data_IF_616722629995
#
_entry.id   IF_616722629995
#
_cell.length_a   1.000
_cell.length_b   1.000
_cell.length_c   1.000
_cell.angle_alpha   90.00
_cell.angle_beta   90.00
_cell.angle_gamma   90.00
#
_symmetry.space_group_name_H-M   'P 1'
#
loop_
_entity.id
_entity.type
_entity.pdbx_description
1 polymer ?
#
# COMPACT_ATOMS: atom_id res chain seq x y z
N UNK A 1 2.26 19.22 10.40
CA UNK A 1 3.18 20.67 11.24
C UNK A 1 4.82 19.54 12.04
N UNK A 2 4.67 19.01 12.92
CA UNK A 2 5.99 18.39 13.78
C UNK A 2 6.72 17.83 12.85
N UNK A 3 6.52 17.60 11.30
CA UNK A 3 7.43 16.62 10.60
C UNK A 3 8.09 15.67 11.01
N UNK A 4 6.44 14.51 10.79
CA UNK A 4 7.01 13.09 11.54
C UNK A 4 6.96 12.65 10.48
N UNK A 5 7.90 11.77 10.28
CA UNK A 5 8.49 11.52 8.65
C UNK A 5 7.66 10.77 7.83
N UNK A 6 6.50 10.22 8.35
CA UNK A 6 5.13 9.54 7.83
C UNK A 6 4.12 10.38 7.77
N UNK A 7 4.38 11.59 7.90
CA UNK A 7 2.88 12.32 7.74
C UNK A 7 2.54 12.43 6.65
N UNK A 8 1.20 12.58 5.91
CA UNK A 8 0.28 12.31 5.56
C UNK A 8 -0.38 14.01 5.28
N UNK A 9 -1.08 14.28 3.65
CA UNK A 9 -1.70 15.25 3.06
C UNK A 9 -3.07 14.61 3.52
N UNK A 10 -4.30 15.14 4.33
CA UNK A 10 -5.68 14.96 4.13
C UNK A 10 -6.62 15.84 3.45
N UNK A 11 -7.25 15.17 3.20
CA UNK A 11 -8.49 15.88 2.39
C UNK A 11 -9.84 14.98 2.90
N UNK A 12 -11.08 16.05 3.23
CA UNK A 12 -12.22 15.96 3.55
C UNK A 12 -12.22 14.67 4.68
N UNK A 13 -11.11 14.89 5.75
CA UNK A 13 -11.01 14.79 7.23
C UNK A 13 -10.40 12.66 7.17
N UNK A 14 -10.70 12.03 5.78
CA UNK A 14 -10.79 10.51 5.89
C UNK A 14 -10.31 10.08 4.68
N UNK A 15 -10.02 10.68 3.70
CA UNK A 15 -8.94 10.56 2.25
C UNK A 15 -7.36 11.03 3.18
N UNK A 16 -6.13 9.62 2.48
CA UNK A 16 -4.79 10.33 2.87
C UNK A 16 -4.50 10.18 1.85
N UNK A 17 -3.29 11.15 1.23
CA UNK A 17 -2.22 11.02 0.68
C UNK A 17 -1.20 10.36 1.11
N UNK A 18 -1.17 9.38 1.64
CA UNK A 18 -1.27 8.50 2.80
C UNK A 18 0.35 8.31 3.33
N UNK A 19 1.51 7.95 2.19
CA UNK A 19 2.43 7.16 2.79
C UNK A 19 3.64 8.28 1.88
N UNK A 20 5.35 8.20 2.31
CA UNK A 20 6.11 8.89 1.82
C UNK A 20 6.70 9.76 2.42
N UNK A 21 5.80 10.67 3.54
CA UNK A 21 5.76 11.70 4.43
C UNK A 21 5.85 13.36 3.50
N UNK A 22 4.34 13.21 2.27
CA UNK A 22 4.06 14.24 1.59
C UNK A 22 3.65 15.47 3.08
N UNK A 23 3.16 15.35 4.35
CA UNK A 23 2.79 16.16 4.96
C UNK A 23 3.67 16.84 5.93
N UNK A 24 5.02 16.22 5.76
CA UNK A 24 5.71 16.50 6.36
C UNK A 24 6.94 17.70 5.49
N UNK A 25 6.84 17.05 4.57
CA UNK A 25 7.12 18.12 3.14
C UNK A 25 6.19 19.46 3.62
N UNK A 26 4.93 19.51 3.03
CA UNK A 26 4.39 20.05 3.41
C UNK A 26 4.06 20.96 4.78
N UNK A 27 4.41 20.77 5.97
CA UNK A 27 4.40 21.03 6.79
C UNK A 27 6.21 21.68 7.52
N UNK A 28 7.12 21.33 6.57
CA UNK A 28 8.45 22.07 6.26
C UNK A 28 8.08 23.53 5.45
N UNK A 29 7.76 23.49 4.57
CA UNK A 29 7.31 24.69 4.08
C UNK A 29 6.20 25.63 4.45
N UNK A 30 5.47 25.61 5.96
CA UNK A 30 4.72 26.47 6.92
C UNK A 30 3.10 26.04 6.18
N UNK A 31 2.99 25.08 5.41
CA UNK A 31 1.75 24.99 4.63
C UNK A 31 0.85 24.47 5.23
N UNK A 32 -0.24 24.84 6.14
CA UNK A 32 -1.65 24.13 6.46
C UNK A 32 -2.64 23.83 5.97
N UNK A 33 -2.71 24.05 4.81
CA UNK A 33 -3.78 23.90 3.66
C UNK A 33 -3.72 24.32 2.79
N UNK A 34 -5.30 24.03 1.68
CA UNK A 34 -5.30 24.37 -0.04
C UNK A 34 -6.47 24.30 0.45
N UNK A 35 -6.66 25.44 -0.08
CA UNK A 35 -8.72 25.24 -0.22
C UNK A 35 -8.91 25.80 -1.71
N UNK A 36 -9.93 25.08 -2.65
CA UNK A 36 -9.91 25.34 -4.11
C UNK A 36 -11.28 24.82 -3.77
N UNK A 37 -11.99 26.00 -4.58
CA UNK A 37 -13.55 26.09 -5.31
C UNK A 37 -13.27 26.27 -6.96
N UNK A 38 -13.60 25.00 -7.49
CA UNK A 38 -14.21 25.59 -9.19
C UNK A 38 -15.56 25.31 -9.60
N UNK A 39 -16.10 26.15 -10.65
CA UNK A 39 -17.39 26.16 -11.00
C UNK A 39 -17.03 25.32 -12.52
N UNK A 40 -16.35 25.81 -13.23
CA UNK A 40 -15.78 25.48 -14.56
C UNK A 40 -16.24 23.81 -14.47
N UNK A 41 -16.74 23.76 -16.05
CA UNK A 41 -17.07 22.19 -16.83
C UNK A 41 -16.40 22.00 -17.28
N UNK A 42 -15.52 20.65 -17.47
CA UNK A 42 -14.43 19.91 -17.71
C UNK A 42 -14.80 19.62 -19.17
N UNK A 43 -14.01 20.02 -20.57
CA UNK A 43 -14.59 19.86 -21.53
C UNK A 43 -14.05 17.93 -21.66
N UNK A 44 -15.27 17.56 -22.29
CA UNK A 44 -15.07 16.01 -23.27
C UNK A 44 -15.27 16.10 -24.35
N UNK A 45 -13.99 15.19 -25.07
CA UNK A 45 -14.28 15.50 -26.30
C UNK A 45 -15.25 14.27 -27.17
N UNK A 46 -15.68 13.25 -26.62
CA UNK A 46 -17.06 12.69 -27.08
C UNK A 46 -17.88 12.31 -25.84
N UNK A 47 -18.79 12.89 -25.39
CA UNK A 47 -19.46 13.17 -24.54
C UNK A 47 -20.09 11.88 -24.52
N UNK A 48 -20.92 11.66 -25.98
CA UNK A 48 -21.49 10.31 -26.01
C UNK A 48 -20.94 9.04 -25.89
N UNK A 49 -19.51 8.39 -26.04
CA UNK A 49 -18.86 7.19 -25.36
C UNK A 49 -18.99 7.24 -23.68
N UNK A 50 -17.92 8.61 -23.33
CA UNK A 50 -18.09 8.72 -21.97
C UNK A 50 -19.43 8.44 -21.54
N UNK A 51 -20.31 8.81 -21.69
CA UNK A 51 -22.15 8.43 -20.66
C UNK A 51 -21.86 7.01 -21.24
N UNK A 52 -22.05 6.44 -22.22
CA UNK A 52 -21.98 5.35 -22.08
C UNK A 52 -21.19 4.06 -21.09
N UNK A 53 -19.70 4.73 -21.38
CA UNK A 53 -19.11 3.91 -20.77
C UNK A 53 -19.11 4.12 -18.70
N UNK A 54 -19.46 5.30 -18.64
CA UNK A 54 -19.73 5.66 -17.40
C UNK A 54 -21.02 5.13 -16.75
N UNK A 55 -21.95 4.90 -17.69
CA UNK A 55 -23.52 4.12 -17.42
C UNK A 55 -22.83 2.58 -16.80
N UNK A 56 -22.59 2.09 -18.08
CA UNK A 56 -21.96 1.09 -18.03
C UNK A 56 -20.71 0.62 -16.91
N UNK A 57 -20.32 1.35 -16.05
CA UNK A 57 -19.35 1.08 -15.14
C UNK A 57 -20.25 1.76 -13.63
N UNK A 58 -21.22 2.52 -13.78
CA UNK A 58 -22.55 2.34 -12.50
C UNK A 58 -23.40 1.53 -12.59
N UNK A 59 -24.20 0.63 -13.56
CA UNK A 59 -24.77 -0.54 -12.99
C UNK A 59 -24.32 -1.65 -13.05
N UNK A 60 -22.75 -1.81 -13.61
CA UNK A 60 -21.88 -3.19 -13.20
C UNK A 60 -21.33 -3.11 -12.04
N UNK A 61 -20.63 -1.96 -11.78
CA UNK A 61 -19.71 -1.96 -10.36
C UNK A 61 -20.57 -2.12 -9.06
N UNK A 62 -21.30 -2.25 -9.01
CA UNK A 62 -22.47 -2.28 -7.55
C UNK A 62 -22.32 -4.49 -7.94
N UNK A 63 -22.47 -4.98 -8.69
CA UNK A 63 -22.45 -6.18 -8.79
C UNK A 63 -21.07 -6.81 -8.87
N UNK A 64 -20.16 -6.57 -9.69
CA UNK A 64 -18.81 -7.18 -10.10
C UNK A 64 -17.72 -6.72 -8.84
N UNK A 65 -18.23 -5.59 -8.00
CA UNK A 65 -17.06 -5.51 -7.01
C UNK A 65 -18.35 -5.09 -5.40
N UNK A 66 -19.07 -6.08 -5.63
CA UNK A 66 -19.98 -6.42 -4.04
C UNK A 66 -19.14 -6.74 -3.16
N UNK A 67 -18.20 -7.47 -2.90
CA UNK A 67 -17.11 -7.22 -1.58
C UNK A 67 -16.71 -6.38 -1.15
N UNK A 68 -16.44 -4.94 -2.03
CA UNK A 68 -16.03 -3.83 -1.25
C UNK A 68 -17.08 -3.34 -1.19
N UNK A 69 -18.00 -3.37 -1.87
CA UNK A 69 -19.45 -2.79 -1.60
C UNK A 69 -19.77 -2.76 -0.13
N UNK A 70 -19.97 -4.21 -0.13
CA UNK A 70 -20.92 -4.85 1.01
C UNK A 70 -20.06 -4.48 2.57
N UNK A 71 -18.48 -4.94 2.33
CA UNK A 71 -17.50 -5.04 3.68
C UNK A 71 -16.26 -3.89 3.62
N UNK A 72 -16.57 -3.27 2.37
CA UNK A 72 -14.69 -2.62 2.09
C UNK A 72 -13.48 -3.38 2.31
N UNK A 73 -12.55 -2.61 1.93
CA UNK A 73 -11.25 -3.36 1.95
C UNK A 73 -11.42 -3.96 3.46
N UNK A 74 -11.69 -3.76 4.59
CA UNK A 74 -11.29 -5.21 5.71
C UNK A 74 -11.93 -6.77 5.74
N UNK A 75 -13.08 -6.53 4.25
CA UNK A 75 -13.25 -8.27 3.93
C UNK A 75 -11.63 -8.62 3.87
N UNK A 76 -10.35 -8.30 3.59
CA UNK A 76 -9.16 -8.63 3.18
C UNK A 76 -8.74 -9.65 4.54
N UNK A 77 -8.77 -9.22 5.78
CA UNK A 77 -8.69 -9.29 6.81
C UNK A 77 -9.61 -11.25 6.86
N UNK A 78 -10.49 -11.27 6.58
CA UNK A 78 -11.02 -12.80 6.52
C UNK A 78 -10.98 -13.35 5.53
N UNK A 79 -9.60 -12.58 4.13
CA UNK A 79 -9.44 -13.58 3.14
C UNK A 79 -8.03 -13.97 3.50
N UNK A 80 -7.14 -13.42 4.22
CA UNK A 80 -5.77 -13.41 4.37
C UNK A 80 -5.34 -14.39 5.70
N UNK A 81 -6.22 -14.17 7.27
CA UNK A 81 -5.79 -14.48 8.35
C UNK A 81 -5.69 -16.24 7.92
N UNK A 82 -6.82 -16.92 7.11
CA UNK A 82 -6.66 -18.22 7.49
C UNK A 82 -5.87 -18.79 6.06
N UNK A 83 -5.30 -17.98 5.26
CA UNK A 83 -3.79 -18.41 4.87
C UNK A 83 -2.76 -18.04 5.03
N UNK A 84 -2.95 -17.38 6.18
CA UNK A 84 -1.35 -17.26 7.16
C UNK A 84 -0.38 -15.87 6.48
N UNK A 85 -1.49 -14.93 5.76
CA UNK A 85 -0.99 -14.04 5.21
C UNK A 85 -1.41 -12.46 5.47
N UNK A 86 -2.02 -12.87 6.76
CA UNK A 86 -2.00 -11.30 7.78
C UNK A 86 -1.41 -11.19 8.58
N UNK A 87 -0.44 -9.94 8.78
CA UNK A 87 1.38 -9.91 9.16
C UNK A 87 0.88 -9.46 11.08
N UNK A 88 1.13 -10.19 11.54
CA UNK A 88 0.34 -10.28 13.05
C UNK A 88 2.28 -10.50 13.97
N UNK A 89 1.76 -9.39 14.89
CA UNK A 89 3.31 -8.62 15.77
C UNK A 89 4.12 -8.93 15.10
N UNK A 90 4.48 -7.79 13.97
CA UNK A 90 5.54 -7.05 13.15
C UNK A 90 6.07 -8.19 12.63
N UNK A 91 5.15 -8.49 11.44
CA UNK A 91 5.05 -9.92 10.54
C UNK A 91 5.97 -11.33 11.14
N UNK A 92 6.04 -11.44 12.39
CA UNK A 92 6.24 -12.55 13.12
C UNK A 92 5.61 -13.87 12.72
N UNK A 93 4.04 -13.54 12.48
CA UNK A 93 3.36 -14.82 12.34
C UNK A 93 2.50 -13.90 11.32
N UNK A 94 1.95 -14.76 10.30
CA UNK A 94 0.85 -14.71 9.34
C UNK A 94 -1.04 -14.89 9.87
N UNK A 95 -1.15 -15.45 11.18
CA UNK A 95 -3.05 -15.29 11.77
C UNK A 95 -2.93 -14.78 12.91
N UNK A 96 -3.75 -14.29 13.57
CA UNK A 96 -3.85 -13.79 15.39
C UNK A 96 -5.60 -14.95 15.76
N UNK A 97 -5.41 -14.95 16.92
CA UNK A 97 -6.77 -15.19 17.74
C UNK A 97 -7.84 -13.91 17.45
N UNK A 98 -8.79 -14.36 17.37
CA UNK A 98 -9.58 -13.08 17.13
C UNK A 98 -9.81 -12.27 15.79
N UNK A 99 -9.02 -12.60 14.76
CA UNK A 99 -9.12 -11.85 13.35
C UNK A 99 -10.19 -11.53 12.85
N UNK A 100 -11.37 -13.24 13.06
CA UNK A 100 -12.84 -12.70 12.64
C UNK A 100 -13.39 -11.22 13.84
N UNK A 101 -13.06 -10.95 15.09
CA UNK A 101 -13.58 -9.64 15.63
C UNK A 101 -13.02 -8.07 14.24
N UNK A 102 -12.29 -8.23 13.90
CA UNK A 102 -11.53 -7.10 13.20
C UNK A 102 -11.66 -7.73 12.09
N UNK A 103 -12.77 -7.78 11.25
CA UNK A 103 -12.85 -8.09 9.92
C UNK A 103 -13.35 -6.98 9.12
N UNK A 104 -14.53 -7.22 7.96
CA UNK A 104 -15.56 -6.03 7.71
C UNK A 104 -16.70 -6.37 7.68
N UNK A 105 -17.17 -7.80 8.33
CA UNK A 105 -18.23 -8.54 8.26
C UNK A 105 -18.17 -7.94 10.42
N UNK A 106 -17.50 -7.90 11.45
CA UNK A 106 -16.99 -7.77 12.58
C UNK A 106 -17.44 -5.98 12.10
N UNK A 107 -17.27 -5.28 11.71
CA UNK A 107 -17.50 -3.84 11.22
C UNK A 107 -18.75 -3.81 11.44
N UNK A 108 -19.63 -3.95 10.60
CA UNK A 108 -20.97 -4.28 9.81
C UNK A 108 -21.52 -4.64 11.20
N UNK A 109 -21.35 -5.03 11.88
CA UNK A 109 -22.03 -6.04 13.07
C UNK A 109 -21.83 -5.05 14.43
N UNK A 110 -20.97 -4.37 14.10
CA UNK A 110 -20.87 -3.27 15.72
C UNK A 110 -21.07 -1.81 15.93
N UNK A 111 -19.78 -1.47 14.85
CA UNK A 111 -19.64 0.02 15.07
C UNK A 111 -19.87 0.24 13.40
N UNK A 112 -20.19 0.04 12.20
CA UNK A 112 -20.99 0.45 11.36
C UNK A 112 -22.09 1.63 11.46
N UNK A 113 -21.58 2.56 10.82
CA UNK A 113 -23.23 3.39 10.78
C UNK A 113 -23.05 3.94 9.01
N UNK A 114 -22.63 4.16 8.28
CA UNK A 114 -23.00 4.33 6.93
C UNK A 114 -22.04 4.08 5.91
N UNK A 115 -22.44 3.89 4.35
CA UNK A 115 -20.75 3.92 3.32
C UNK A 115 -20.68 5.22 3.07
N UNK A 116 -19.37 6.05 2.38
CA UNK A 116 -19.38 6.53 1.65
C UNK A 116 -18.71 6.62 0.30
N UNK A 117 -18.84 7.13 -0.84
CA UNK A 117 -18.44 7.34 -2.16
C UNK A 117 -17.54 8.76 -1.65
N UNK A 118 -16.37 8.09 -2.56
CA UNK A 118 -15.64 9.41 -3.40
C UNK A 118 -16.41 10.34 -4.31
N UNK A 119 -16.00 11.22 -4.85
CA UNK A 119 -16.33 11.48 -6.03
C UNK A 119 -16.98 10.61 -7.40
N UNK A 120 -17.93 10.54 -7.80
CA UNK A 120 -18.55 9.60 -8.64
C UNK A 120 -18.30 8.45 -8.89
N UNK A 121 -17.69 7.59 -7.55
CA UNK A 121 -17.84 6.42 -7.02
C UNK A 121 -18.77 5.17 -6.89
N UNK A 122 -19.21 4.47 -7.68
CA UNK A 122 -20.11 3.82 -7.70
C UNK A 122 -19.64 2.69 -6.53
N UNK A 123 -18.51 2.56 -6.44
CA UNK A 123 -18.48 1.20 -5.46
C UNK A 123 -18.74 1.72 -4.10
N UNK A 124 -18.55 2.77 -3.01
CA UNK A 124 -18.38 2.92 -1.80
C UNK A 124 -18.16 2.11 -0.90
N UNK A 125 -16.48 2.53 -1.12
CA UNK A 125 -15.80 1.49 -0.05
C UNK A 125 -16.09 1.68 1.15
N UNK A 126 -15.80 2.83 1.28
CA UNK A 126 -15.56 3.72 2.57
C UNK A 126 -16.33 3.23 3.09
N UNK A 127 -15.82 3.41 4.80
CA UNK A 127 -17.11 3.13 6.29
C UNK A 127 -16.63 4.61 7.11
N UNK A 128 -18.25 4.87 7.62
CA UNK A 128 -18.13 5.28 8.78
C UNK A 128 -18.02 4.71 9.66
N UNK A 129 -17.77 4.72 10.63
CA UNK A 129 -17.89 4.03 11.97
C UNK A 129 -18.44 5.13 12.80
N UNK A 130 -18.95 4.40 14.03
CA UNK A 130 -18.96 5.16 15.75
C UNK A 130 -18.79 4.19 16.75
N UNK A 131 -18.14 4.93 17.79
CA UNK A 131 -18.07 3.94 19.29
C UNK A 131 -18.55 4.63 20.31
N UNK A 132 -19.37 4.65 21.48
CA UNK A 132 -19.41 4.98 22.07
C UNK A 132 -18.82 5.20 23.55
N UNK A 133 -18.21 4.02 23.42
CA UNK A 133 -17.61 3.49 24.56
C UNK A 133 -16.58 2.08 24.13
N UNK A 134 -15.70 1.90 25.19
CA UNK A 134 -14.71 2.38 26.01
C UNK A 134 -14.17 3.43 25.09
N UNK A 135 -13.69 3.71 24.04
CA UNK A 135 -12.91 4.75 23.39
C UNK A 135 -13.54 5.59 22.40
N UNK A 136 -14.75 6.44 22.74
CA UNK A 136 -15.32 7.65 21.32
C UNK A 136 -14.18 7.65 20.27
N UNK A 137 -15.50 7.25 19.51
CA UNK A 137 -14.43 7.27 17.50
C UNK A 137 -16.13 8.54 17.45
N UNK A 138 -15.30 9.75 16.30
CA UNK A 138 -16.34 9.94 15.64
C UNK A 138 -16.91 10.10 14.19
N UNK A 139 -17.21 9.22 13.92
CA UNK A 139 -17.88 8.97 12.21
C UNK A 139 -16.81 10.09 11.54
N UNK A 140 -16.98 11.01 11.31
CA UNK A 140 -16.22 12.01 10.14
C UNK A 140 -14.71 11.75 10.00
N UNK A 141 -14.05 10.66 10.48
CA UNK A 141 -12.80 10.13 10.51
C UNK A 141 -12.88 8.81 9.70
N UNK A 142 -14.20 8.94 9.09
CA UNK A 142 -14.54 7.60 8.68
C UNK A 142 -13.97 6.53 9.42
N UNK A 143 -13.63 5.03 9.01
CA UNK A 143 -13.52 3.90 9.82
C UNK A 143 -12.26 3.29 8.82
N UNK A 144 -11.39 2.21 10.00
CA UNK A 144 -10.27 1.91 9.29
C UNK A 144 -9.98 1.14 7.88
N UNK A 145 -10.01 1.11 7.06
CA UNK A 145 -9.37 0.55 5.67
C UNK A 145 -8.55 -0.78 6.46
N UNK A 146 -8.35 -1.78 5.61
CA UNK A 146 -8.14 -3.33 5.86
C UNK A 146 -6.35 -2.96 6.08
N UNK A 147 -5.41 -1.84 5.77
CA UNK A 147 -4.07 -1.28 6.31
C UNK A 147 -4.01 -1.16 7.15
N UNK A 148 -5.10 -0.17 7.82
CA UNK A 148 -5.18 0.43 9.46
C UNK A 148 -5.51 -0.66 10.09
N UNK A 149 -6.95 -1.89 9.88
CA UNK A 149 -7.05 -2.60 10.47
C UNK A 149 -5.82 -3.68 10.73
N UNK A 150 -4.98 -4.08 9.94
CA UNK A 150 -4.21 -4.98 10.25
C UNK A 150 -2.55 -4.23 10.87
N UNK A 151 -2.35 -3.07 10.42
CA UNK A 151 -1.08 -2.28 10.87
C UNK A 151 -1.27 -1.98 12.16
N UNK A 152 -2.45 -1.34 13.18
CA UNK A 152 -2.68 -0.33 14.60
C UNK A 152 -3.30 -1.94 15.36
N UNK A 153 -3.97 -3.44 14.50
CA UNK A 153 -4.42 -4.37 14.76
C UNK A 153 -3.56 -5.66 15.18
N UNK A 154 -3.54 -6.43 14.20
CA UNK A 154 -3.05 -7.53 14.01
C UNK A 154 -1.25 -7.95 13.96
N UNK A 155 -0.85 -6.67 13.91
CA UNK A 155 0.07 -6.21 13.53
C UNK A 155 0.82 -5.89 14.66
N UNK A 156 0.38 -4.51 15.64
CA UNK A 156 0.35 -5.09 17.15
C UNK A 156 -0.09 -5.80 17.96
N UNK A 157 -0.46 -6.81 17.59
CA UNK A 157 -1.46 -7.89 18.15
C UNK A 157 -2.70 -8.08 18.96
N UNK A 158 -3.00 -6.97 18.69
CA UNK A 158 -4.78 -6.46 18.80
C UNK A 158 -5.63 -7.13 18.10
N UNK A 159 -7.00 -7.39 18.70
CA UNK A 159 -7.84 -7.82 17.85
C UNK A 159 -9.16 -6.83 18.80
N UNK A 160 -9.14 -5.48 19.58
CA UNK A 160 -9.86 -5.21 19.92
C UNK A 160 -10.66 -4.15 18.82
N UNK A 161 -11.64 -4.17 18.07
CA UNK A 161 -11.89 -3.43 16.86
C UNK A 161 -12.52 -1.78 17.35
N UNK A 162 -13.14 -1.38 18.48
CA UNK A 162 -12.92 -0.11 19.12
C UNK A 162 -11.96 0.41 19.23
N UNK A 163 -10.73 -0.18 19.57
CA UNK A 163 -9.54 0.63 19.87
C UNK A 163 -8.41 0.49 18.49
N UNK A 164 -8.51 -0.14 17.62
CA UNK A 164 -8.41 0.17 16.78
C UNK A 164 -9.22 1.27 15.64
N UNK A 165 -10.30 1.37 15.55
CA UNK A 165 -11.08 2.91 15.53
C UNK A 165 -10.70 3.68 15.76
N UNK A 166 -10.46 3.60 17.31
CA UNK A 166 -9.49 4.95 17.32
C UNK A 166 -8.49 5.14 17.14
N UNK A 167 -6.94 4.70 17.23
CA UNK A 167 -6.59 4.70 16.17
C UNK A 167 -6.49 5.25 15.30
N UNK A 168 -7.39 4.43 13.84
CA UNK A 168 -7.53 5.00 12.93
C UNK A 168 -8.45 6.95 12.76
N UNK A 169 -9.04 7.02 14.14
CA UNK A 169 -9.33 8.47 14.08
C UNK A 169 -8.41 9.71 14.49
N UNK A 170 -7.24 8.80 15.63
CA UNK A 170 -6.22 9.58 15.65
C UNK A 170 -5.09 9.62 14.80
N UNK A 171 -5.13 8.99 13.87
CA UNK A 171 -3.91 8.71 12.96
C UNK A 171 -4.78 9.81 11.54
N UNK A 172 -5.69 9.86 11.61
CA UNK A 172 -6.84 10.65 10.17
C UNK A 172 -6.80 12.01 11.30
N UNK A 173 -6.74 12.80 12.34
CA UNK A 173 -6.78 13.87 12.85
C UNK A 173 -5.50 14.30 13.11
N UNK A 174 -4.43 13.79 12.96
CA UNK A 174 -3.22 14.21 13.17
C UNK A 174 -2.71 14.00 11.75
N UNK A 175 -3.17 13.41 10.69
CA UNK A 175 -2.87 13.51 9.04
C UNK A 175 -1.57 12.19 9.39
N UNK A 176 -1.21 11.01 9.98
CA UNK A 176 -0.89 9.71 10.15
C UNK A 176 -0.89 8.96 9.21
N UNK A 177 0.57 8.47 8.31
CA UNK A 177 0.40 7.43 7.35
C UNK A 177 -0.03 6.00 8.33
N UNK A 178 -1.27 5.39 8.82
CA UNK A 178 -1.64 4.24 9.56
C UNK A 178 -0.72 2.67 9.33
N UNK A 179 -0.30 2.91 8.03
CA UNK A 179 0.40 1.53 8.33
C UNK A 179 1.83 1.93 8.88
N UNK A 180 2.70 2.99 8.62
CA UNK A 180 3.81 3.52 8.70
C UNK A 180 3.82 3.52 10.71
N UNK A 181 2.67 4.38 10.90
CA UNK A 181 2.09 4.56 12.33
C UNK A 181 2.41 3.58 12.86
N UNK A 182 1.72 2.49 12.39
CA UNK A 182 1.01 0.96 13.63
C UNK A 182 2.56 0.23 13.03
N UNK A 183 3.29 -0.03 11.82
CA UNK A 183 4.57 -0.88 11.84
C UNK A 183 5.59 -0.27 13.06
N UNK A 184 5.63 0.89 13.01
CA UNK A 184 6.47 1.60 14.16
C UNK A 184 6.44 1.36 15.10
N UNK A 185 5.38 1.22 16.11
CA UNK A 185 4.54 0.66 17.20
C UNK A 185 5.04 -0.70 17.16
N UNK A 186 4.64 -1.27 16.82
CA UNK A 186 4.77 -2.81 16.55
C UNK A 186 6.15 -3.34 16.65
N UNK A 187 7.31 -2.81 15.53
CA UNK A 187 8.08 -2.61 15.63
C UNK A 187 9.12 -2.42 17.09
N UNK A 188 8.49 -1.50 17.81
CA UNK A 188 8.76 -0.61 19.14
C UNK A 188 7.98 -1.93 20.31
N UNK A 189 7.05 -2.26 20.24
CA UNK A 189 6.32 -3.62 20.62
C UNK A 189 7.77 -4.71 20.59
N UNK A 190 7.89 -5.25 19.71
CA UNK A 190 9.28 -6.40 19.40
C UNK A 190 10.36 -5.77 20.14
N UNK A 191 11.02 -4.76 19.99
CA UNK A 191 12.39 -4.48 20.50
C UNK A 191 12.12 -4.63 21.62
N UNK A 192 10.69 -3.92 22.62
CA UNK A 192 11.12 -4.01 24.16
C UNK A 192 10.90 -5.98 24.66
N UNK A 193 9.60 -5.88 23.91
CA UNK A 193 9.39 -8.16 24.52
C UNK A 193 11.09 -8.73 24.40
N UNK A 194 11.48 -7.90 23.16
CA UNK A 194 13.17 -8.61 23.34
C UNK A 194 14.47 -7.78 24.16
N UNK A 195 13.83 -6.94 24.89
CA UNK A 195 14.79 -6.45 25.89
C UNK A 195 15.67 -5.34 25.43
N UNK A 196 15.65 -4.90 24.26
CA UNK A 196 15.95 -3.82 23.43
C UNK A 196 15.55 -2.43 23.73
N UNK A 197 14.35 -2.22 24.41
CA UNK A 197 13.76 -1.17 25.42
C UNK A 197 12.94 -1.46 26.56
N UNK A 198 13.12 -0.54 27.47
CA UNK A 198 12.56 -0.51 28.61
C UNK A 198 11.57 0.55 29.13
N UNK A 199 11.25 0.47 30.37
CA UNK A 199 9.76 1.72 30.83
C UNK A 199 10.86 2.37 30.83
N UNK A 200 12.32 2.83 31.37
CA UNK A 200 12.90 4.18 30.94
C UNK A 200 12.72 4.94 30.25
N UNK A 201 12.87 3.91 28.85
CA UNK A 201 12.75 4.43 27.61
C UNK A 201 11.55 4.64 26.71
N UNK A 202 10.66 4.56 27.31
CA UNK A 202 9.01 4.63 26.68
C UNK A 202 8.58 5.84 27.60
N UNK A 203 9.09 6.31 28.67
CA UNK A 203 8.71 7.05 30.07
C UNK A 203 7.41 6.22 30.52
N UNK A 204 7.77 5.34 30.70
CA UNK A 204 6.96 4.30 31.83
C UNK A 204 5.80 3.58 30.98
N UNK A 205 5.52 3.37 29.83
CA UNK A 205 5.14 2.57 29.21
C UNK A 205 5.11 1.41 29.04
N UNK A 206 4.10 0.27 28.84
CA UNK A 206 4.72 -0.93 28.60
C UNK A 206 4.48 -1.19 27.57
N UNK A 207 5.45 -1.31 26.39
CA UNK A 207 4.92 -1.64 25.29
C UNK A 207 5.00 -3.50 24.77
N UNK A 208 4.18 -3.58 24.90
CA UNK A 208 3.69 -5.23 24.98
C UNK A 208 2.81 -4.97 23.55
N UNK A 209 2.96 -6.32 22.78
CA UNK A 209 1.84 -6.76 21.81
C UNK A 209 1.03 -7.10 22.42
N UNK A 210 -0.07 -6.49 22.36
CA UNK A 210 -1.67 -6.44 22.46
C UNK A 210 -2.23 -5.47 23.61
N UNK A 211 -1.24 -4.40 23.84
CA UNK A 211 -1.53 -3.33 24.63
C UNK A 211 -2.03 -2.42 23.96
N UNK A 212 -3.44 -2.49 23.92
CA UNK A 212 -4.56 -1.18 23.21
C UNK A 212 -3.91 0.06 23.56
N UNK A 213 -4.25 0.23 25.37
CA UNK A 213 -3.99 1.31 25.30
C UNK A 213 -1.64 2.26 25.01
N UNK A 214 -1.07 1.28 25.03
CA UNK A 214 0.00 1.74 24.48
C UNK A 214 -0.37 2.75 23.26
N UNK A 215 -0.70 0.87 22.13
CA UNK A 215 -0.76 1.60 21.08
C UNK A 215 -1.19 3.20 20.88
N UNK A 216 -2.60 3.45 21.25
CA UNK A 216 -3.18 4.69 21.25
C UNK A 216 -2.50 5.93 21.91
N UNK A 217 -1.83 5.75 23.08
CA UNK A 217 -0.52 6.60 23.25
C UNK A 217 0.42 7.11 22.82
N UNK A 218 1.10 5.57 21.95
CA UNK A 218 2.05 5.96 20.78
C UNK A 218 1.70 6.56 19.64
N UNK A 219 0.34 6.38 19.33
CA UNK A 219 0.04 7.30 17.87
C UNK A 219 0.05 9.03 18.11
N UNK A 220 -0.58 9.44 19.49
CA UNK A 220 -0.77 10.83 20.12
C UNK A 220 0.73 11.16 20.18
N UNK A 221 1.25 10.39 20.97
CA UNK A 221 3.30 10.88 21.49
C UNK A 221 3.81 11.08 20.09
N UNK A 222 3.63 10.27 19.21
CA UNK A 222 4.17 10.58 17.77
C UNK A 222 3.80 11.41 17.04
N UNK A 223 2.84 11.57 16.78
CA UNK A 223 2.18 13.44 16.42
C UNK A 223 2.51 14.29 16.79
N UNK A 224 2.44 14.08 17.98
CA UNK A 224 2.64 15.63 19.21
C UNK A 224 4.37 15.64 19.43
N UNK A 225 5.36 14.64 18.58
CA UNK A 225 6.97 14.41 19.46
C UNK A 225 7.07 14.81 20.80
N UNK A 226 6.35 13.73 21.26
CA UNK A 226 6.30 13.86 22.77
C UNK A 226 6.92 12.32 23.18
N UNK A 227 8.02 12.51 24.77
CA UNK A 227 8.50 11.73 24.86
C UNK A 227 9.13 10.39 23.92
N UNK A 228 8.78 9.21 24.11
CA UNK A 228 9.80 8.16 23.25
C UNK A 228 8.85 8.55 21.65
N UNK A 229 7.58 9.02 21.94
CA UNK A 229 7.20 9.05 19.96
C UNK A 229 7.61 9.98 19.00
N UNK A 230 8.44 11.23 19.90
CA UNK A 230 9.82 11.83 19.34
C UNK A 230 10.41 11.07 18.50
N UNK A 231 11.47 10.05 19.28
CA UNK A 231 11.64 8.52 18.37
C UNK A 231 11.19 8.25 17.07
N UNK A 232 9.93 7.54 17.51
CA UNK A 232 9.13 7.09 16.89
C UNK A 232 9.03 7.21 15.13
N UNK A 233 8.53 8.95 16.03
CA UNK A 233 8.24 10.04 14.56
C UNK A 233 9.27 9.47 13.35
N UNK A 234 10.35 9.07 13.38
CA UNK A 234 11.33 9.18 12.31
C UNK A 234 11.75 7.61 11.81
N UNK A 235 10.53 6.90 11.93
CA UNK A 235 10.22 5.38 11.40
C UNK A 235 11.35 4.31 11.40
N UNK A 236 10.53 3.26 11.37
CA UNK A 236 11.30 2.12 11.76
C UNK A 236 13.03 2.20 11.26
N UNK A 237 13.42 2.47 10.16
CA UNK A 237 14.68 2.87 9.55
C UNK A 237 15.69 3.32 10.38
N UNK A 238 15.24 4.44 10.72
CA UNK A 238 16.10 5.48 11.94
C UNK A 238 16.10 4.99 12.73
N UNK A 239 14.97 4.55 13.76
CA UNK A 239 15.33 4.12 14.84
C UNK A 239 15.58 3.03 15.09
N UNK A 240 15.91 1.75 14.39
CA UNK A 240 16.68 0.65 14.56
C UNK A 240 18.02 1.40 14.79
N UNK A 241 18.35 1.87 13.76
CA UNK A 241 20.04 2.42 13.72
C UNK A 241 20.36 2.93 15.52
N UNK A 242 19.28 3.93 16.13
CA UNK A 242 19.35 4.27 17.01
C UNK A 242 19.36 3.85 18.20
N UNK A 243 18.99 2.68 18.21
CA UNK A 243 18.48 1.40 19.42
C UNK A 243 19.56 0.66 19.23
N UNK A 244 20.27 0.78 18.01
CA UNK A 244 21.50 -0.87 18.05
C UNK A 244 21.36 -1.26 17.06
N UNK A 245 22.42 -2.38 16.73
CA UNK A 245 22.66 -3.43 15.54
C UNK A 245 21.56 -4.44 15.44
N UNK A 246 21.60 -4.73 17.26
CA UNK A 246 20.24 -6.04 17.05
C UNK A 246 18.58 -5.73 16.77
N UNK A 247 18.36 -4.41 17.10
CA UNK A 247 16.74 -3.98 16.45
C UNK A 247 16.86 -4.42 14.94
N UNK A 248 17.67 -4.05 13.99
CA UNK A 248 18.01 -3.95 12.75
C UNK A 248 16.61 -5.23 12.06
N UNK A 249 16.80 -6.31 12.54
CA UNK A 249 16.84 -7.63 12.22
C UNK A 249 15.03 -7.26 12.32
N UNK A 250 14.72 -6.41 13.72
CA UNK A 250 13.09 -6.37 13.40
C UNK A 250 12.48 -4.95 12.81
N UNK A 251 13.14 -4.24 12.09
CA UNK A 251 13.10 -3.21 11.37
C UNK A 251 11.90 -3.56 9.92
N UNK A 252 10.90 -3.83 9.89
CA UNK A 252 10.52 -4.29 8.81
C UNK A 252 10.06 -3.06 7.65
N UNK A 253 11.05 -2.35 6.96
CA UNK A 253 11.02 -1.71 6.02
C UNK A 253 12.11 -2.07 4.55
N UNK A 254 11.46 -1.23 3.32
CA UNK A 254 12.30 -1.69 2.35
C UNK A 254 12.25 0.08 1.84
N UNK A 255 13.68 0.62 1.32
CA UNK A 255 14.03 1.98 1.27
C UNK A 255 13.90 2.72 2.16
N UNK A 256 13.77 2.57 3.57
CA UNK A 256 13.41 2.95 4.70
C UNK A 256 11.78 2.87 4.93
N UNK A 257 10.91 2.47 4.25
CA UNK A 257 9.61 2.79 4.01
C UNK A 257 9.05 1.42 5.05
N UNK A 258 8.27 1.64 5.77
CA UNK A 258 7.77 0.31 6.26
C UNK A 258 6.79 -0.32 5.25
N UNK A 259 7.15 -1.89 5.52
CA UNK A 259 6.39 -2.82 4.90
C UNK A 259 4.59 -2.53 5.04
N UNK A 260 3.62 -2.38 3.92
CA UNK A 260 2.45 -2.95 3.60
C UNK A 260 2.03 -4.44 4.51
N UNK A 261 0.46 -3.96 4.88
CA UNK A 261 -0.10 -5.29 5.56
C UNK A 261 -0.37 -6.63 4.58
N UNK A 262 0.81 -7.25 3.97
CA UNK A 262 0.92 -8.19 2.81
C UNK A 262 1.99 -9.13 3.02
N UNK A 263 1.72 -10.19 3.18
CA UNK A 263 2.84 -11.33 3.34
C UNK A 263 3.61 -11.77 2.26
N UNK A 264 4.95 -10.90 1.98
CA UNK A 264 5.69 -11.70 1.16
C UNK A 264 5.80 -13.20 0.63
N UNK A 265 6.37 -13.80 1.79
CA UNK A 265 5.96 -15.27 2.12
C UNK A 265 5.04 -16.27 1.39
N UNK A 266 3.83 -15.47 1.17
CA UNK A 266 2.67 -15.69 0.95
C UNK A 266 2.16 -15.58 -0.57
N UNK A 267 2.71 -14.02 -1.15
CA UNK A 267 3.13 -13.10 -2.30
C UNK A 267 4.07 -13.34 -2.68
N UNK A 268 4.85 -13.71 -3.59
CA UNK A 268 6.04 -14.10 -3.77
C UNK A 268 6.52 -12.60 -4.68
N UNK A 269 5.69 -13.16 -5.75
CA UNK A 269 5.61 -11.64 -6.94
C UNK A 269 5.50 -10.29 -6.29
N UNK A 270 4.72 -10.31 -5.63
CA UNK A 270 4.31 -8.44 -4.90
C UNK A 270 5.86 -8.60 -3.92
N UNK A 271 6.02 -9.63 -3.45
CA UNK A 271 8.00 -9.36 -2.28
C UNK A 271 8.58 -8.89 -4.16
N UNK A 272 8.83 -9.49 -4.77
CA UNK A 272 9.97 -8.43 -5.83
C UNK A 272 9.19 -7.23 -6.54
N UNK A 273 8.00 -7.02 -6.52
CA UNK A 273 7.33 -5.79 -6.40
C UNK A 273 7.75 -4.77 -5.57
N UNK A 274 7.55 -5.21 -3.95
CA UNK A 274 8.17 -4.18 -2.91
C UNK A 274 9.55 -3.77 -3.04
N UNK A 275 10.59 -4.79 -3.14
CA UNK A 275 11.63 -4.66 -3.20
C UNK A 275 12.00 -3.47 -4.62
N UNK A 276 11.67 -4.02 -5.53
CA UNK A 276 12.10 -2.51 -6.69
C UNK A 276 11.04 -1.46 -6.93
N UNK A 277 9.87 -0.95 -5.78
CA UNK A 277 9.01 -0.40 -6.30
C UNK A 277 10.13 0.83 -6.06
N UNK A 278 9.27 2.17 -6.61
CA UNK A 278 10.14 3.82 -6.61
C UNK A 278 9.87 4.09 -5.37
N UNK A 279 9.10 3.67 -4.65
CA UNK A 279 8.07 4.96 -3.65
C UNK A 279 8.47 4.06 -2.24
N UNK A 280 9.48 2.68 -2.23
CA UNK A 280 9.36 2.05 -1.15
C UNK A 280 8.37 0.69 -1.21
N UNK A 281 8.38 -0.14 -0.26
CA UNK A 281 7.54 -1.34 -0.18
C UNK A 281 5.95 -0.56 -0.59
N UNK A 282 5.13 -0.44 -1.33
CA UNK A 282 3.87 -0.30 -2.10
C UNK A 282 3.42 -1.61 -2.45
N UNK A 283 1.80 -2.05 -2.07
CA UNK A 283 1.08 -2.81 -2.39
C UNK A 283 0.07 -2.39 -3.57
N UNK A 284 -0.15 -1.18 -3.74
CA UNK A 284 -0.81 -0.27 -4.67
C UNK A 284 -0.63 -0.65 -5.81
N UNK A 285 0.27 -0.13 -6.14
CA UNK A 285 1.09 -0.24 -6.95
C UNK A 285 1.76 -1.84 -7.76
N UNK A 286 1.12 -2.44 -7.06
CA UNK A 286 1.78 -3.63 -7.53
C UNK A 286 0.83 -5.11 -7.51
N UNK A 287 1.39 -6.50 -8.07
CA UNK A 287 0.10 -7.62 -7.89
C UNK A 287 -0.07 -8.13 -6.63
N UNK A 288 -1.19 -8.76 -6.93
CA UNK A 288 -1.20 -9.79 -5.49
C UNK A 288 -1.47 -11.44 -5.97
N UNK A 289 -0.86 -11.85 -6.09
CA UNK A 289 -0.54 -13.30 -6.26
C UNK A 289 -1.38 -14.44 -6.45
N UNK A 290 -2.32 -14.23 -5.28
CA UNK A 290 -3.20 -15.38 -4.71
C UNK A 290 -4.72 -14.96 -6.25
N UNK A 291 -4.69 -14.00 -6.52
CA UNK A 291 -5.92 -13.79 -7.10
C UNK A 291 -5.65 -14.19 -8.84
N UNK A 292 -4.53 -14.66 -8.94
CA UNK A 292 -4.45 -15.34 -10.59
C UNK A 292 -3.78 -16.51 -10.24
N UNK A 293 -3.98 -17.27 -9.36
CA UNK A 293 -3.98 -18.93 -9.38
C UNK A 293 -4.57 -19.97 -9.51
N UNK A 294 -6.13 -19.31 -10.31
CA UNK A 294 -6.91 -19.72 -10.84
C UNK A 294 -7.49 -19.00 -12.24
N UNK A 295 -8.22 -19.49 -13.18
CA UNK A 295 -8.83 -19.01 -14.04
C UNK A 295 -10.57 -18.32 -13.31
N UNK A 296 -10.41 -16.88 -13.76
CA UNK A 296 -11.79 -16.18 -12.73
C UNK A 296 -11.17 -14.73 -13.56
N UNK A 297 -12.24 -14.07 -12.82
CA UNK A 297 -12.37 -13.03 -13.30
C UNK A 297 -11.18 -11.68 -13.51
N UNK A 298 -10.69 -12.07 -11.88
CA UNK A 298 -9.02 -11.31 -12.03
C UNK A 298 -8.13 -11.90 -13.28
N UNK A 299 -7.45 -12.99 -13.64
CA UNK A 299 -7.33 -13.25 -14.17
C UNK A 299 -7.40 -13.12 -16.21
N UNK A 300 -9.02 -13.35 -15.91
CA UNK A 300 -9.07 -12.79 -17.39
C UNK A 300 -8.97 -11.41 -17.73
N UNK A 301 -9.44 -10.42 -16.67
CA UNK A 301 -9.17 -8.86 -17.08
C UNK A 301 -7.71 -8.53 -17.76
N UNK A 302 -6.53 -9.77 -17.19
CA UNK A 302 -5.45 -9.38 -17.27
C UNK A 302 -5.07 -10.30 -19.13
N UNK A 303 -6.06 -10.91 -19.87
CA UNK A 303 -5.96 -11.72 -20.92
C UNK A 303 -5.57 -10.52 -21.92
N UNK A 304 -5.76 -9.55 -22.31
CA UNK A 304 -5.07 -8.58 -23.07
C UNK A 304 -4.24 -8.01 -22.93
N UNK A 305 -3.36 -8.52 -22.10
CA UNK A 305 -1.73 -7.71 -21.76
C UNK A 305 -0.98 -9.41 -22.08
N UNK A 306 -1.65 -10.44 -22.29
CA UNK A 306 -0.88 -11.60 -22.25
C UNK A 306 -0.90 -12.88 -21.55
N UNK A 307 -1.51 -12.49 -20.28
CA UNK A 307 -1.40 -13.49 -19.65
C UNK A 307 -2.50 -14.45 -19.16
N UNK A 308 -2.36 -15.09 -19.77
CA UNK A 308 -3.71 -16.58 -20.16
C UNK A 308 -3.56 -17.45 -18.96
N UNK A 309 -2.69 -17.90 -18.30
CA UNK A 309 -3.00 -19.00 -17.53
C UNK A 309 -2.72 -18.96 -16.03
N UNK A 310 -3.30 -19.61 -14.56
CA UNK A 310 -3.26 -19.10 -14.10
C UNK A 310 -1.56 -19.67 -13.52
N UNK A 311 -0.53 -19.25 -12.90
CA UNK A 311 0.29 -19.11 -11.80
C UNK A 311 0.41 -19.17 -10.36
N UNK A 312 1.10 -20.50 -9.54
CA UNK A 312 0.94 -20.57 -8.44
C UNK A 312 1.39 -19.00 -7.51
N UNK A 313 1.12 -19.16 -6.67
CA UNK A 313 1.13 -17.44 -5.87
C UNK A 313 2.46 -17.79 -4.90
N UNK A 314 3.15 -18.78 -5.08
CA UNK A 314 4.63 -18.59 -4.86
C UNK A 314 5.60 -18.68 -5.99
N UNK A 315 5.39 -18.27 -7.08
CA UNK A 315 5.88 -18.68 -8.42
C UNK A 315 6.64 -17.48 -8.69
N UNK A 316 7.76 -17.44 -8.96
CA UNK A 316 8.81 -16.52 -9.55
C UNK A 316 9.55 -16.64 -10.63
N UNK A 317 8.84 -17.31 -11.74
CA UNK A 317 9.36 -17.74 -12.94
C UNK A 317 9.30 -16.50 -13.98
N UNK A 318 9.85 -16.30 -15.49
CA UNK A 318 9.63 -15.52 -15.73
C UNK A 318 8.42 -15.15 -16.32
N UNK A 319 7.68 -16.22 -16.15
CA UNK A 319 5.86 -15.69 -16.39
C UNK A 319 5.33 -15.02 -15.11
N UNK A 320 5.68 -14.95 -13.95
CA UNK A 320 5.44 -14.38 -12.98
C UNK A 320 5.98 -12.90 -13.31
N UNK A 321 7.19 -12.83 -13.19
CA UNK A 321 7.70 -11.15 -13.86
C UNK A 321 7.36 -11.16 -14.85
N UNK A 322 7.15 -11.15 -15.78
CA UNK A 322 6.16 -10.55 -16.69
C UNK A 322 5.02 -9.81 -16.51
N UNK A 323 4.09 -11.19 -15.74
CA UNK A 323 3.27 -10.27 -14.76
C UNK A 323 2.84 -9.57 -13.85
N UNK A 324 3.94 -9.47 -13.40
CA UNK A 324 4.46 -8.12 -12.07
C UNK A 324 4.80 -6.84 -12.93
N UNK A 325 5.26 -7.05 -14.96
CA UNK A 325 5.75 -5.86 -15.22
C UNK A 325 4.49 -5.52 -15.85
N UNK A 326 3.94 -6.00 -16.32
CA UNK A 326 3.08 -5.46 -17.28
C UNK A 326 1.47 -5.02 -16.41
N UNK A 327 1.32 -5.83 -15.04
CA UNK A 327 0.39 -5.25 -14.21
C UNK A 327 1.41 -4.08 -13.82
N UNK A 328 2.06 -3.78 -12.86
CA UNK A 328 2.66 -2.84 -12.48
C UNK A 328 2.66 -1.25 -13.30
N UNK A 329 3.03 -1.81 -15.12
CA UNK A 329 2.72 -0.48 -15.76
C UNK A 329 1.22 -0.26 -15.78
N UNK A 330 0.43 -1.16 -15.64
CA UNK A 330 -1.09 -0.34 -16.03
C UNK A 330 -1.01 0.01 -14.41
N UNK A 331 -0.93 0.28 -13.48
CA UNK A 331 -0.76 0.68 -12.17
C UNK A 331 -0.28 1.80 -11.97
N UNK A 332 0.77 1.94 -12.57
CA UNK A 332 1.37 3.51 -12.58
C UNK A 332 0.63 4.33 -14.13
N UNK A 333 0.50 3.86 -14.92
CA UNK A 333 -0.87 4.47 -15.72
C UNK A 333 -1.78 4.78 -15.05
N UNK A 334 -2.93 3.85 -14.26
CA UNK A 334 -4.29 4.51 -13.46
C UNK A 334 -3.72 5.64 -12.31
N UNK A 335 -2.42 5.46 -11.99
CA UNK A 335 -1.76 6.77 -11.17
C UNK A 335 -1.54 7.85 -11.65
N UNK A 336 -1.32 8.39 -12.90
CA UNK A 336 -0.77 9.00 -14.06
C UNK A 336 -2.38 9.59 -14.43
N UNK A 337 -3.13 8.89 -14.66
CA UNK A 337 -4.63 9.43 -15.02
C UNK A 337 -5.80 9.54 -13.47
N UNK A 338 -4.79 9.27 -12.62
CA UNK A 338 -5.63 9.29 -11.17
C UNK A 338 -6.92 9.02 -11.19
N UNK A 339 -7.06 7.39 -11.53
CA UNK A 339 -8.13 6.74 -11.53
C UNK A 339 -8.28 6.02 -10.59
N UNK A 340 -9.12 5.48 -9.47
CA UNK A 340 -9.10 4.46 -8.97
C UNK A 340 -9.08 3.68 -9.10
N UNK A 341 -7.77 2.15 -8.88
CA UNK A 341 -8.07 1.02 -9.98
C UNK A 341 -9.14 0.14 -8.92
N UNK A 342 -9.75 0.52 -7.62
CA UNK A 342 -11.12 -0.73 -7.41
C UNK A 342 -12.38 -0.12 -8.56
N UNK A 343 -12.21 0.60 -8.69
CA UNK A 343 -13.07 0.83 -10.18
C UNK A 343 -12.57 0.34 -11.34
N UNK A 344 -11.24 0.61 -11.64
CA UNK A 344 -11.23 0.60 -13.06
C UNK A 344 -10.33 -1.02 -12.74
N UNK A 345 -9.61 -1.50 -12.03
CA UNK A 345 -9.18 -3.18 -11.98
C UNK A 345 -10.29 -3.74 -11.23
N UNK A 346 -10.56 -3.49 -10.10
CA UNK A 346 -11.28 -4.40 -9.67
C UNK A 346 -12.84 -4.69 -10.02
N UNK A 347 -13.40 -3.57 -10.47
CA UNK A 347 -14.89 -3.63 -11.26
C UNK A 347 -15.25 -4.06 -12.61
N UNK A 348 -13.58 -4.71 -13.49
CA UNK A 348 -13.41 -5.32 -14.25
C UNK A 348 -14.13 -4.31 -15.35
N UNK A 349 -13.59 -3.35 -15.29
CA UNK A 349 -14.00 -2.36 -16.63
C UNK A 349 -13.47 -2.54 -17.65
N UNK A 350 -12.33 -3.39 -17.84
CA UNK A 350 -11.49 -3.99 -18.82
C UNK A 350 -10.84 -3.07 -19.86
N UNK A 351 -9.64 -3.41 -20.06
CA UNK A 351 -8.92 -2.58 -20.93
C UNK A 351 -9.41 -1.39 -22.27
N UNK A 352 -10.07 -2.61 -22.78
CA UNK A 352 -10.49 -1.89 -23.90
C UNK A 352 -11.78 -0.77 -24.08
N UNK A 353 -12.41 -0.36 -22.38
CA UNK A 353 -13.29 0.49 -22.48
C UNK A 353 -12.47 1.77 -21.73
N UNK A 354 -11.35 0.93 -20.53
CA UNK A 354 -10.30 2.25 -20.23
C UNK A 354 -9.65 3.02 -21.16
N UNK A 355 -9.49 2.05 -22.39
CA UNK A 355 -8.46 3.04 -23.49
C UNK A 355 -9.88 3.77 -23.62
N UNK A 356 -10.87 3.21 -24.61
CA UNK A 356 -11.87 4.07 -25.29
C UNK A 356 -12.34 4.69 -24.00
N UNK A 357 -11.96 4.99 -23.21
CA UNK A 357 -12.83 6.20 -21.93
C UNK A 357 -12.20 7.51 -22.03
N UNK A 358 -10.16 7.18 -22.04
CA UNK A 358 -9.34 7.70 -22.30
C UNK A 358 -9.47 8.62 -23.28
N UNK A 359 -9.75 8.09 -24.79
CA UNK A 359 -10.38 8.88 -26.09
C UNK A 359 -11.29 9.93 -25.93
N UNK A 360 -12.19 8.84 -25.49
CA UNK A 360 -13.62 9.97 -24.94
C UNK A 360 -13.55 11.58 -23.97
N UNK A 361 -12.63 11.01 -23.38
CA UNK A 361 -11.93 12.05 -22.16
C UNK A 361 -11.33 13.34 -22.63
N UNK A 362 -10.53 12.94 -23.69
CA UNK A 362 -9.33 13.67 -23.59
C UNK A 362 -9.10 14.30 -25.12
N UNK A 363 -9.42 13.09 -25.92
CA UNK A 363 -9.38 13.68 -27.97
C UNK A 363 -8.25 12.78 -28.17
N UNK A 364 -7.49 12.15 -27.17
CA UNK A 364 -6.02 12.23 -27.56
C UNK A 364 -6.27 10.31 -28.47
N UNK A 365 -5.70 10.41 -29.52
CA UNK A 365 -6.11 8.82 -30.58
C UNK A 365 -4.76 8.00 -29.70
N UNK A 366 -5.03 7.36 -28.66
CA UNK A 366 -4.78 6.36 -28.03
C UNK A 366 -5.16 4.72 -27.92
N UNK A 367 -3.83 4.02 -27.76
CA UNK A 367 -4.42 2.69 -28.12
C UNK A 367 -3.57 1.61 -26.19
N UNK A 368 -4.18 0.52 -25.82
CA UNK A 368 -3.38 0.21 -24.87
C UNK A 368 -1.93 -0.05 -24.76
N UNK A 369 -1.35 -0.06 -25.91
CA UNK A 369 -0.18 -0.37 -26.18
C UNK A 369 0.30 1.27 -25.64
N UNK A 370 -0.09 2.25 -25.76
CA UNK A 370 0.14 3.33 -25.30
C UNK A 370 0.26 3.71 -23.86
N UNK A 371 -1.02 3.96 -23.86
CA UNK A 371 -1.46 3.41 -21.85
C UNK A 371 -0.21 2.74 -21.30
N UNK A 372 -0.17 1.29 -21.68
CA UNK A 372 1.24 1.02 -20.93
C UNK A 372 2.39 1.52 -20.99
N UNK A 373 2.56 2.17 -22.15
CA UNK A 373 3.58 2.81 -22.33
C UNK A 373 4.06 4.15 -21.16
N UNK A 374 2.93 4.90 -20.92
CA UNK A 374 2.83 5.72 -20.06
C UNK A 374 3.05 5.19 -18.79
N UNK A 375 3.03 4.48 -18.13
CA UNK A 375 2.86 3.41 -17.25
C UNK A 375 4.13 3.29 -17.05
N UNK A 376 5.25 2.65 -18.36
CA UNK A 376 6.70 2.13 -18.21
C UNK A 376 7.39 3.43 -18.12
N UNK A 377 7.06 4.46 -18.69
CA UNK A 377 7.62 5.83 -18.65
C UNK A 377 8.00 6.30 -17.13
N UNK A 378 6.44 5.96 -17.05
CA UNK A 378 6.36 6.64 -15.52
C UNK A 378 7.32 5.96 -14.24
N UNK A 379 7.47 5.06 -13.94
CA UNK A 379 8.43 3.83 -13.59
C UNK A 379 9.55 4.10 -13.69
N UNK A 380 9.96 3.75 -15.07
CA UNK A 380 11.23 4.29 -15.72
C UNK A 380 11.70 6.18 -15.02
N UNK A 381 11.02 6.89 -14.93
CA UNK A 381 11.75 8.40 -14.45
C UNK A 381 11.69 8.27 -13.48
N UNK A 382 10.66 7.79 -12.13
CA UNK A 382 11.17 7.45 -10.85
C UNK A 382 12.70 6.88 -10.96
N UNK A 383 12.48 5.50 -11.04
CA UNK A 383 13.62 5.00 -11.44
C UNK A 383 14.99 5.54 -11.51
N UNK A 384 14.88 6.37 -12.38
CA UNK A 384 15.87 7.83 -12.90
C UNK A 384 16.22 8.63 -11.81
N UNK A 385 14.75 9.04 -11.43
CA UNK A 385 15.06 10.02 -9.99
C UNK A 385 15.88 9.54 -8.76
N UNK A 386 15.13 8.42 -8.54
CA UNK A 386 15.43 7.38 -7.30
C UNK A 386 17.28 7.07 -7.32
N UNK A 387 18.15 6.72 -8.93
CA UNK A 387 19.46 6.74 -8.83
C UNK A 387 19.89 7.78 -8.52
N UNK A 388 19.42 8.87 -9.31
CA UNK A 388 20.14 10.35 -8.79
C UNK A 388 20.27 10.89 -7.70
N UNK A 389 19.39 10.49 -6.60
CA UNK A 389 19.27 10.43 -5.39
C UNK A 389 20.24 9.38 -4.56
N UNK A 390 20.74 8.91 -5.24
CA UNK A 390 21.52 7.93 -4.31
C UNK A 390 21.27 6.10 -4.37
N UNK A 391 19.99 6.15 -4.56
CA UNK A 391 19.42 4.77 -4.21
C UNK A 391 20.60 3.76 -5.76
N UNK A 392 19.91 2.72 -5.45
CA UNK A 392 21.18 1.33 -6.27
C UNK A 392 20.07 0.52 -6.41
N UNK A 393 20.37 -0.65 -6.62
CA UNK A 393 20.29 -2.24 -6.86
C UNK A 393 20.58 -2.31 -5.95
N UNK A 394 21.20 -2.11 -4.69
CA UNK A 394 21.56 -2.79 -3.50
C UNK A 394 20.92 -2.09 -2.24
N UNK A 395 19.58 -1.27 -2.95
CA UNK A 395 18.61 -0.77 -1.82
C UNK A 395 17.26 -1.12 -2.42
N UNK A 396 17.42 -2.69 -3.74
CA UNK A 396 16.32 -3.13 -3.98
C UNK A 396 16.35 -4.69 -3.20
N UNK A 397 15.90 -4.40 -1.63
CA UNK A 397 16.20 -5.65 -0.78
C UNK A 397 15.00 -5.91 -0.60
N UNK A 398 15.27 -7.28 0.86
CA UNK A 398 13.62 -7.60 1.44
C UNK A 398 14.33 -7.58 2.85
N UNK A 399 13.80 -7.65 3.96
CA UNK A 399 13.91 -8.21 5.30
C UNK A 399 14.07 -9.75 5.41
N UNK A 400 15.40 -9.83 5.94
CA UNK A 400 15.59 -11.60 6.34
C UNK A 400 14.49 -12.20 6.91
N UNK A 401 13.90 -11.39 7.71
CA UNK A 401 12.36 -12.64 8.44
C UNK A 401 11.99 -13.20 7.07
N UNK A 402 11.94 -12.53 5.77
CA UNK A 402 10.91 -13.11 4.77
C UNK A 402 11.50 -14.26 4.15
N UNK A 403 13.20 -14.64 4.39
CA UNK A 403 13.77 -16.27 3.89
C UNK A 403 13.91 -17.06 4.98
N UNK A 404 13.34 -16.77 6.15
CA UNK A 404 12.91 -17.89 7.28
C UNK A 404 11.08 -18.08 7.13
N UNK A 405 10.37 -19.66 7.32
CA UNK A 405 9.33 -19.85 7.35
C UNK A 405 8.95 -18.75 8.52
N UNK A 406 7.14 -18.97 8.79
CA UNK A 406 6.47 -18.42 10.04
C UNK A 406 7.22 -19.44 10.97
N UNK A 407 7.09 -19.52 12.52
CA UNK A 407 7.58 -20.38 13.49
C UNK A 407 6.29 -20.88 13.82
N UNK A 408 4.76 -20.53 13.03
CA UNK A 408 3.43 -20.97 13.44
C UNK A 408 2.98 -20.93 12.22
N UNK A 409 1.10 -21.22 12.69
CA UNK A 409 0.35 -20.83 11.57
C UNK A 409 0.10 -21.68 10.12
N UNK A 410 -0.58 -21.42 9.48
CA UNK A 410 -0.95 -22.17 8.45
C UNK A 410 0.55 -21.62 7.13
N UNK A 411 0.65 -20.85 7.54
CA UNK A 411 1.79 -20.49 6.05
C UNK A 411 3.31 -21.30 6.27
N UNK A 412 3.59 -22.27 5.74
CA UNK A 412 4.89 -22.86 5.76
C UNK A 412 5.95 -22.67 5.30
N UNK A 413 5.64 -21.71 4.24
CA UNK A 413 6.71 -21.37 2.82
C UNK A 413 8.00 -19.86 3.69
N UNK A 414 9.13 -20.20 2.94
CA UNK A 414 9.61 -18.35 3.13
C UNK A 414 9.93 -18.52 1.82
N UNK A 415 10.63 -17.30 1.53
CA UNK A 415 11.39 -16.92 0.03
C UNK A 415 12.39 -17.52 0.10
N UNK A 416 12.74 -18.39 -1.05
CA UNK A 416 13.99 -18.65 -1.55
C UNK A 416 15.00 -17.47 -2.04
N UNK A 417 16.26 -17.13 -1.36
CA UNK A 417 17.18 -15.93 -1.42
C UNK A 417 17.34 -16.41 -2.93
N UNK A 418 17.85 -17.19 -3.67
CA UNK A 418 18.03 -17.31 -5.11
C UNK A 418 17.57 -16.82 -5.95
N UNK A 419 15.75 -17.32 -6.31
CA UNK A 419 14.95 -16.95 -6.75
C UNK A 419 14.39 -16.33 -6.35
N UNK A 420 14.69 -15.43 -5.44
CA UNK A 420 14.05 -14.11 -4.84
C UNK A 420 15.02 -12.90 -6.17
N UNK A 421 16.26 -13.03 -6.19
CA UNK A 421 17.44 -12.24 -6.70
C UNK A 421 17.26 -12.70 -8.00
N UNK A 422 16.86 -13.87 -8.44
CA UNK A 422 16.95 -14.22 -10.44
C UNK A 422 15.70 -13.80 -10.66
N UNK A 423 14.59 -13.61 -10.29
CA UNK A 423 13.08 -12.69 -9.99
C UNK A 423 13.59 -11.69 -10.41
N UNK A 424 14.19 -10.62 -9.63
CA UNK A 424 14.74 -9.57 -9.53
C UNK A 424 15.23 -9.52 -10.68
N UNK A 425 16.50 -9.95 -11.17
CA UNK A 425 17.10 -9.76 -12.06
C UNK A 425 16.67 -9.99 -13.47
N UNK A 426 15.50 -10.62 -13.17
CA UNK A 426 14.76 -11.23 -14.59
C UNK A 426 13.77 -9.49 -14.47
N UNK A 427 13.50 -8.93 -13.67
CA UNK A 427 12.33 -7.76 -14.26
C UNK A 427 13.56 -6.98 -14.89
N UNK A 428 14.42 -6.80 -14.03
CA UNK A 428 15.53 -5.83 -14.62
C UNK A 428 15.79 -5.89 -16.08
N UNK A 429 16.13 -7.28 -16.60
CA UNK A 429 16.24 -7.58 -18.12
C UNK A 429 15.12 -7.65 -18.80
N UNK A 430 14.10 -7.39 -18.23
CA UNK A 430 12.48 -7.26 -19.14
C UNK A 430 12.12 -5.50 -19.19
N UNK A 431 12.81 -4.66 -18.14
CA UNK A 431 12.79 -3.68 -18.15
C UNK A 431 13.93 -2.79 -19.13
N UNK A 432 14.73 -3.46 -19.00
CA UNK A 432 15.86 -3.06 -19.80
C UNK A 432 17.23 -1.96 -18.53
N UNK A 433 16.95 -2.70 -17.81
CA UNK A 433 17.81 -1.95 -16.46
C UNK A 433 19.21 -2.68 -16.05
N UNK A 434 20.04 -3.15 -17.11
CA UNK A 434 20.92 -3.75 -16.09
C UNK A 434 21.46 -2.90 -15.00
N UNK A 435 22.25 -3.88 -13.74
CA UNK A 435 22.33 -3.72 -12.32
C UNK A 435 21.90 -2.61 -11.90
N UNK A 436 20.45 -2.63 -12.52
CA UNK A 436 19.17 -1.91 -11.93
C UNK A 436 19.01 -0.35 -12.49
N UNK A 437 20.10 -0.53 -13.70
CA UNK A 437 20.14 1.19 -14.11
C UNK A 437 19.50 1.24 -15.80
N UNK A 438 18.34 2.01 -16.13
CA UNK A 438 17.97 2.32 -17.31
C UNK A 438 19.02 2.43 -18.43
N UNK A 439 19.12 1.98 -19.77
CA UNK A 439 19.97 1.80 -21.01
C UNK A 439 19.16 3.09 -21.58
N UNK A 440 20.03 4.31 -22.29
CA UNK A 440 20.06 4.78 -23.58
C UNK A 440 19.00 4.61 -24.26
N UNK A 441 19.24 3.14 -24.50
CA UNK A 441 18.62 2.51 -25.72
C UNK A 441 16.70 2.34 -25.01
N UNK A 442 16.42 1.84 -24.02
CA UNK A 442 15.24 2.31 -23.08
C UNK A 442 14.72 3.32 -22.69
N UNK A 443 15.07 4.14 -22.67
CA UNK A 443 14.71 5.51 -22.25
C UNK A 443 14.48 5.94 -23.72
N UNK A 444 15.16 5.80 -24.34
CA UNK A 444 14.17 6.20 -25.84
C UNK A 444 13.93 5.68 -26.49
N UNK A 445 13.35 4.75 -26.24
CA UNK A 445 12.50 3.89 -27.07
C UNK A 445 10.84 4.54 -26.44
N UNK A 446 11.32 4.62 -24.85
CA UNK A 446 10.24 5.81 -23.95
C UNK A 446 10.34 7.07 -24.16
N UNK A 447 10.94 7.18 -25.37
CA UNK A 447 10.74 8.59 -25.85
C UNK A 447 11.34 10.18 -24.84
N UNK A 448 11.83 9.38 -23.87
CA UNK A 448 12.37 10.49 -22.67
C UNK A 448 13.82 10.23 -22.58
N UNK A 449 14.43 9.79 -23.53
CA UNK A 449 16.08 10.44 -23.64
C UNK A 449 16.79 11.49 -22.90
N UNK A 450 16.39 12.51 -22.48
CA UNK A 450 16.60 13.71 -21.61
C UNK A 450 16.72 13.28 -20.26
N UNK A 451 16.19 12.26 -19.92
CA UNK A 451 16.39 11.88 -18.45
C UNK A 451 17.92 11.51 -18.13
N UNK A 452 18.04 10.36 -19.55
CA UNK A 452 19.42 10.24 -19.48
C UNK A 452 20.72 10.99 -18.60
N UNK A 453 20.50 12.11 -19.02
CA UNK A 453 21.36 13.09 -18.44
C UNK A 453 21.02 13.01 -16.98
N UNK A 454 20.36 13.01 -16.45
CA UNK A 454 20.18 12.99 -14.57
C UNK A 454 20.20 11.59 -14.00
N UNK A 455 20.93 10.75 -14.83
CA UNK A 455 21.95 9.59 -14.29
C UNK A 455 22.74 10.14 -14.05
N UNK A 456 23.16 9.26 -12.63
CA UNK A 456 24.57 9.00 -12.03
C UNK A 456 26.00 9.03 -13.02
N UNK A 457 26.63 9.86 -13.07
CA UNK A 457 28.24 9.42 -13.70
C UNK A 457 28.53 8.45 -12.95
N UNK A 458 29.13 7.68 -14.10
CA UNK A 458 29.68 6.11 -14.24
C UNK A 458 31.01 6.35 -13.05
#
# INVERSE_FOLDING_TARGET
ENLVRFASVMNDLDAAAGRTGMGAVMGSKKLKAIAVRGKQRVSIADPAVFKEIARWIADNTPITNKGMHDFGTARVVAALDPAGGLPTRNFQLGSIEGANKIDGQAMLDTIFVKRRACFACPVQCKREVKVDKPYVVDPQYGGPEYETIAALGSDCGITDLPAIAKGNELCNAYGLDTISCGATIAFAMECFENGLLSTKDTGGIELRFGSTEAMLQMVEQIALRQGFGNTLAEGVARVAKKIGPAAEEYAMHIKGQELPMHEPRLKQGLGVGYAISPTGADHCQNIHDTVYTSIGPMLEMVYPIGILEPMAANDLSPAKIRLLKYYSEFMHFLNCAVCCYFVMALSFVGFERITQLVKAVTGWDTSLFELLKVGERAVNMARVFNLREGFTAKDDTMPERFFAPQPSGPLKVALDPRAFEEGKETYYEMMGWPNGVPTPGRLGELGIEWAASQLPSK
#
